data_IF_248187302157
#
_entry.id   IF_248187302157
#
_cell.length_a   1.000
_cell.length_b   1.000
_cell.length_c   1.000
_cell.angle_alpha   90.00
_cell.angle_beta   90.00
_cell.angle_gamma   90.00
#
_symmetry.space_group_name_H-M   'P 1'
#
loop_
_entity.id
_entity.type
_entity.pdbx_description
1 polymer ?
#
# COMPACT_ATOMS: atom_id res chain seq x y z
N UNK A 1 1.47 73.57 17.61
CA UNK A 1 0.94 72.07 18.74
C UNK A 1 0.20 71.47 17.57
N UNK A 2 -0.49 71.56 16.31
CA UNK A 2 -1.20 70.52 15.72
C UNK A 2 -0.27 69.41 14.89
N UNK A 3 1.13 69.43 14.68
CA UNK A 3 1.78 68.67 13.88
C UNK A 3 2.48 67.45 14.84
N UNK A 4 2.38 67.37 16.15
CA UNK A 4 2.64 66.70 17.18
C UNK A 4 1.77 65.96 16.90
N UNK A 5 0.05 65.56 17.18
CA UNK A 5 -0.62 65.15 17.57
C UNK A 5 -1.18 64.03 16.40
N UNK A 6 -0.25 64.39 14.78
CA UNK A 6 -0.54 63.77 14.02
C UNK A 6 0.52 62.25 13.69
N UNK A 7 1.46 62.61 14.93
CA UNK A 7 2.78 61.51 14.75
C UNK A 7 2.09 60.43 15.44
N UNK A 8 1.73 61.09 16.63
CA UNK A 8 1.37 60.28 17.94
C UNK A 8 0.06 59.04 17.78
N UNK A 9 -1.13 59.86 16.49
CA UNK A 9 -1.87 59.10 15.84
C UNK A 9 -1.31 57.81 15.50
N UNK A 10 -0.49 58.38 14.30
CA UNK A 10 -0.25 57.29 13.30
C UNK A 10 1.32 55.86 13.77
N UNK A 11 1.46 56.52 14.87
CA UNK A 11 2.44 55.18 15.66
C UNK A 11 1.79 54.80 16.86
N UNK A 12 0.56 54.92 17.20
CA UNK A 12 -0.37 54.09 17.70
C UNK A 12 -1.13 52.86 16.77
N UNK A 13 -1.87 53.18 15.90
CA UNK A 13 -2.32 52.77 14.60
C UNK A 13 -1.33 51.59 14.12
N UNK A 14 0.01 52.23 13.99
CA UNK A 14 1.08 51.14 13.57
C UNK A 14 1.31 50.08 14.75
N UNK A 15 1.45 50.44 15.87
CA UNK A 15 1.41 49.74 17.30
C UNK A 15 0.44 48.61 16.99
N UNK A 16 -0.72 48.77 17.11
CA UNK A 16 -1.76 47.78 17.32
C UNK A 16 -1.74 46.56 16.12
N UNK A 17 -1.65 47.42 14.86
CA UNK A 17 -1.28 46.65 13.39
C UNK A 17 -0.12 45.56 13.98
N UNK A 18 1.09 45.98 13.99
CA UNK A 18 2.15 45.66 14.68
C UNK A 18 1.58 43.89 15.83
N UNK A 19 1.15 44.51 17.09
CA UNK A 19 0.50 43.83 17.76
C UNK A 19 -0.51 42.24 17.25
N UNK A 20 -1.51 42.85 16.35
CA UNK A 20 -2.39 41.79 15.40
C UNK A 20 -1.97 41.46 14.73
N UNK A 21 -0.40 41.37 14.08
CA UNK A 21 0.24 40.48 13.24
C UNK A 21 1.23 39.95 14.01
N UNK A 22 1.47 40.09 15.29
CA UNK A 22 2.06 39.04 16.14
C UNK A 22 1.38 37.81 16.47
N UNK A 23 0.03 38.56 17.02
CA UNK A 23 -0.61 37.67 17.51
C UNK A 23 -1.50 36.47 16.44
N UNK A 24 -1.55 36.81 15.00
CA UNK A 24 -1.84 35.68 14.34
C UNK A 24 -0.52 34.81 13.59
N UNK A 25 0.38 35.70 13.58
CA UNK A 25 1.54 34.76 13.31
C UNK A 25 1.83 33.50 14.78
N UNK A 26 1.52 34.28 15.76
CA UNK A 26 1.30 33.58 17.12
C UNK A 26 0.34 31.71 16.94
N UNK A 27 -0.44 32.51 16.65
CA UNK A 27 -1.65 31.69 16.25
C UNK A 27 -1.44 30.18 15.01
N UNK A 28 -0.88 31.32 13.88
CA UNK A 28 -0.41 30.41 13.09
C UNK A 28 0.51 29.24 13.59
N UNK A 29 1.58 29.59 14.08
CA UNK A 29 2.68 29.09 14.80
C UNK A 29 2.30 28.10 15.58
N UNK A 30 1.24 27.72 16.94
CA UNK A 30 0.64 27.03 17.61
C UNK A 30 -0.24 26.29 16.88
N UNK A 31 -1.12 26.59 15.65
CA UNK A 31 -2.07 25.60 15.05
C UNK A 31 -0.80 24.41 14.22
N UNK A 32 0.07 25.30 13.37
CA UNK A 32 0.65 24.64 12.56
C UNK A 32 1.84 23.06 13.74
N UNK A 33 2.38 23.54 15.03
CA UNK A 33 2.82 22.78 16.07
C UNK A 33 1.77 21.88 16.77
N UNK A 34 0.24 22.00 16.67
CA UNK A 34 -0.40 20.89 16.96
C UNK A 34 -0.54 20.37 15.96
N UNK A 35 -0.30 20.57 14.61
CA UNK A 35 -1.18 19.63 13.39
C UNK A 35 0.23 18.92 13.60
N UNK A 36 1.20 19.50 13.41
CA UNK A 36 2.71 18.31 13.73
C UNK A 36 2.92 17.34 14.90
N UNK A 37 2.68 17.61 15.58
CA UNK A 37 2.38 16.58 17.04
C UNK A 37 1.25 16.06 16.87
N UNK A 38 0.30 15.86 16.42
CA UNK A 38 -0.99 14.96 15.83
C UNK A 38 -0.27 14.29 14.95
N UNK A 39 0.16 14.79 13.90
CA UNK A 39 0.44 13.90 12.96
C UNK A 39 1.80 12.80 13.33
N UNK A 40 2.75 13.63 14.80
CA UNK A 40 3.79 12.94 14.93
C UNK A 40 2.91 11.94 16.19
N UNK A 41 2.33 11.51 17.02
CA UNK A 41 1.68 10.96 17.43
C UNK A 41 0.87 9.96 16.43
N UNK A 42 0.14 10.39 15.72
CA UNK A 42 -0.49 9.12 14.68
C UNK A 42 1.05 8.31 13.82
N UNK A 43 1.62 8.66 13.54
CA UNK A 43 2.70 8.50 13.23
C UNK A 43 3.27 7.09 14.17
N UNK A 44 3.67 7.60 15.12
CA UNK A 44 4.15 6.46 16.35
C UNK A 44 2.74 5.42 16.43
N UNK A 45 1.27 5.91 17.30
CA UNK A 45 0.66 4.88 16.93
C UNK A 45 0.79 4.00 15.75
N UNK A 46 1.11 4.22 14.50
CA UNK A 46 1.25 4.11 13.24
C UNK A 46 1.96 2.42 13.39
N UNK A 47 3.50 3.19 14.04
CA UNK A 47 4.83 2.20 13.93
C UNK A 47 4.09 1.51 14.92
N UNK A 48 3.94 1.53 16.42
CA UNK A 48 3.42 0.71 17.38
C UNK A 48 2.58 -0.11 16.79
N UNK A 49 1.93 0.06 15.94
CA UNK A 49 0.22 -0.74 15.66
C UNK A 49 1.43 -2.02 14.49
N UNK A 50 1.97 -1.49 13.86
CA UNK A 50 3.03 -2.72 12.78
C UNK A 50 3.84 -2.97 13.54
N UNK A 51 4.38 -2.98 14.29
CA UNK A 51 5.83 -3.46 15.29
C UNK A 51 4.54 -4.64 16.54
N UNK A 52 3.66 -4.48 16.76
CA UNK A 52 2.85 -5.29 17.89
C UNK A 52 2.21 -6.42 16.30
N UNK A 53 1.57 -6.51 15.44
CA UNK A 53 1.64 -7.03 14.20
C UNK A 53 2.23 -8.28 13.95
N UNK A 54 3.66 -7.54 13.57
CA UNK A 54 4.79 -8.64 13.89
C UNK A 54 4.81 -9.40 14.62
N UNK A 55 4.79 -8.78 16.01
CA UNK A 55 5.22 -9.62 17.40
C UNK A 55 4.15 -10.82 17.22
N UNK A 56 2.77 -10.56 16.97
CA UNK A 56 1.93 -11.59 16.91
C UNK A 56 2.04 -12.55 15.83
N UNK A 57 2.93 -11.99 14.85
CA UNK A 57 3.23 -13.34 13.33
C UNK A 57 4.17 -13.78 13.92
N UNK A 58 4.99 -13.82 14.89
CA UNK A 58 6.01 -14.42 15.13
C UNK A 58 5.80 -15.73 15.99
N UNK A 59 4.30 -15.90 16.68
CA UNK A 59 3.92 -16.55 16.93
C UNK A 59 3.11 -17.63 16.39
N UNK A 60 2.03 -16.77 15.51
CA UNK A 60 0.94 -17.05 14.45
C UNK A 60 1.48 -17.92 13.16
N UNK A 61 2.59 -17.66 12.71
CA UNK A 61 3.39 -17.29 11.22
C UNK A 61 2.29 -16.65 10.56
N UNK A 62 1.34 -15.66 10.93
CA UNK A 62 0.20 -15.01 9.85
C UNK A 62 0.50 -13.67 10.59
N UNK A 63 1.20 -13.18 9.18
CA UNK A 63 1.63 -11.47 9.38
C UNK A 63 0.66 -10.95 8.45
N UNK A 64 -0.05 -9.84 9.74
CA UNK A 64 -0.82 -9.16 8.99
C UNK A 64 -0.76 -7.48 8.94
N UNK A 65 -0.39 -6.70 7.96
CA UNK A 65 -0.07 -5.30 8.00
C UNK A 65 -1.44 -4.91 6.81
N UNK A 66 -2.30 -5.59 7.38
CA UNK A 66 -3.95 -4.65 6.44
C UNK A 66 -3.75 -3.33 7.35
N UNK A 67 -4.66 -2.14 6.00
CA UNK A 67 -5.46 -1.11 6.17
C UNK A 67 -3.92 0.04 6.90
N UNK A 68 -2.47 -0.29 6.55
CA UNK A 68 -1.04 0.19 7.45
C UNK A 68 -1.28 1.46 6.38
N UNK A 69 -1.73 2.11 5.59
CA UNK A 69 -1.39 3.42 4.72
C UNK A 69 0.10 2.92 3.85
N UNK A 70 0.46 1.84 3.87
CA UNK A 70 1.99 1.16 3.37
C UNK A 70 2.24 2.07 1.80
N UNK A 71 3.41 2.44 1.87
CA UNK A 71 3.57 2.45 0.41
C UNK A 71 4.64 1.63 -0.12
N UNK A 72 5.57 1.46 0.94
CA UNK A 72 6.62 0.17 1.24
C UNK A 72 6.69 -0.43 2.52
N UNK A 73 7.09 -1.44 2.23
CA UNK A 73 7.59 -2.49 2.98
C UNK A 73 8.49 -1.97 3.73
N UNK A 74 9.09 -1.57 4.77
CA UNK A 74 10.25 -1.44 5.81
C UNK A 74 11.23 -2.07 6.30
N UNK A 75 12.47 -2.33 5.97
CA UNK A 75 13.62 -3.42 6.12
C UNK A 75 13.82 -3.82 7.46
N UNK A 76 12.64 -2.81 8.64
CA UNK A 76 12.83 -3.28 9.93
C UNK A 76 12.25 -4.62 10.28
N UNK A 77 11.01 -4.51 9.06
CA UNK A 77 9.94 -5.84 9.17
C UNK A 77 10.34 -7.05 8.85
N UNK A 78 11.41 -6.97 7.82
CA UNK A 78 12.27 -8.18 7.81
C UNK A 78 13.49 -8.31 8.50
N UNK A 79 14.05 -7.47 9.47
CA UNK A 79 15.03 -7.93 10.68
C UNK A 79 13.65 -8.37 11.98
N UNK A 80 12.83 -7.90 12.18
CA UNK A 80 12.17 -8.17 13.26
C UNK A 80 11.74 -9.89 12.94
N UNK A 81 10.86 -10.04 11.91
CA UNK A 81 10.54 -11.38 10.83
C UNK A 81 11.97 -12.76 10.93
N UNK A 82 12.87 -12.22 11.28
CA UNK A 82 14.10 -13.04 10.67
C UNK A 82 14.57 -14.14 11.40
N UNK A 83 13.98 -15.64 11.04
CA UNK A 83 13.96 -16.71 11.69
C UNK A 83 12.71 -17.55 12.24
N UNK A 84 11.89 -16.37 12.15
CA UNK A 84 10.49 -16.99 12.01
C UNK A 84 9.53 -17.50 10.52
N UNK A 85 9.03 -18.31 10.63
CA UNK A 85 8.27 -19.45 9.63
C UNK A 85 6.84 -18.55 9.36
N UNK A 86 6.73 -17.65 8.33
CA UNK A 86 5.99 -16.59 7.89
C UNK A 86 4.96 -17.44 6.79
N UNK A 87 3.71 -18.12 6.97
CA UNK A 87 3.12 -18.83 6.28
C UNK A 87 2.18 -18.10 5.11
N UNK A 88 1.63 -17.11 6.07
CA UNK A 88 0.17 -16.31 5.67
C UNK A 88 0.74 -15.06 5.92
N UNK A 89 0.69 -13.90 4.71
CA UNK A 89 0.31 -12.99 4.72
C UNK A 89 -0.34 -11.68 4.06
N UNK A 90 -0.80 -10.50 4.64
CA UNK A 90 -1.58 -9.80 4.18
C UNK A 90 -1.27 -8.47 4.39
N UNK A 91 -1.06 -7.74 3.38
CA UNK A 91 -1.14 -6.17 3.14
C UNK A 91 -2.39 -5.95 2.16
N UNK A 92 -3.04 -6.38 2.22
CA UNK A 92 -4.60 -5.62 2.00
C UNK A 92 -4.98 -4.09 2.39
N UNK A 93 -5.49 -2.78 1.51
CA UNK A 93 -5.47 -1.79 1.46
C UNK A 93 -4.68 -0.71 1.98
N UNK A 94 -3.46 -0.61 1.40
CA UNK A 94 -2.79 -0.39 1.24
C UNK A 94 -1.91 0.57 -0.22
N UNK A 95 -1.06 1.38 -0.16
CA UNK A 95 -0.94 1.72 -1.53
C UNK A 95 0.64 1.71 -2.00
N UNK A 96 0.71 0.49 -1.74
CA UNK A 96 1.92 -0.46 -2.46
C UNK A 96 2.10 -0.31 -3.65
N UNK A 97 2.72 -0.13 -4.71
CA UNK A 97 3.13 0.64 -5.81
C UNK A 97 3.85 -0.80 -6.85
N UNK A 98 4.88 -1.06 -6.13
CA UNK A 98 5.82 -2.37 -6.50
C UNK A 98 5.59 -3.59 -5.41
N UNK A 99 5.79 -4.43 -6.07
CA UNK A 99 5.97 -5.59 -5.58
C UNK A 99 7.05 -6.39 -4.12
N UNK A 100 6.94 -6.47 -2.51
CA UNK A 100 7.64 -6.24 -1.87
C UNK A 100 8.71 -7.72 -2.11
N UNK A 101 9.94 -7.54 -3.16
CA UNK A 101 10.47 -8.68 -3.94
C UNK A 101 11.47 -9.62 -2.90
N UNK A 102 11.72 -8.31 -1.49
CA UNK A 102 13.13 -9.35 0.05
C UNK A 102 11.82 -9.91 0.74
N UNK A 103 10.68 -9.87 0.46
CA UNK A 103 9.64 -10.82 1.08
C UNK A 103 9.62 -12.38 0.36
N UNK A 104 9.82 -12.63 -1.07
CA UNK A 104 10.04 -14.09 -1.76
C UNK A 104 11.45 -14.40 -0.89
N UNK A 105 12.36 -14.16 -0.94
CA UNK A 105 13.91 -14.07 -0.20
C UNK A 105 13.74 -14.53 0.90
N UNK A 106 12.72 -13.67 1.86
CA UNK A 106 12.93 -13.84 3.43
C UNK A 106 11.70 -14.89 3.82
N UNK A 107 10.90 -15.34 2.90
CA UNK A 107 10.03 -15.97 3.43
C UNK A 107 9.41 -17.39 2.56
N UNK A 108 10.32 -18.39 2.09
CA UNK A 108 10.03 -19.05 1.23
C UNK A 108 9.13 -20.43 1.22
N UNK A 109 8.98 -20.13 2.26
CA UNK A 109 7.07 -21.28 3.14
C UNK A 109 5.94 -20.51 2.69
N UNK A 110 6.19 -19.44 2.27
CA UNK A 110 4.49 -18.72 2.24
C UNK A 110 3.61 -19.50 1.18
N UNK A 111 2.49 -19.51 2.44
CA UNK A 111 1.27 -20.34 1.66
C UNK A 111 0.10 -19.35 1.22
N UNK A 112 -0.19 -18.26 1.82
CA UNK A 112 -1.22 -17.49 0.99
C UNK A 112 -0.70 -15.76 1.52
N UNK A 113 -1.32 -15.17 0.11
CA UNK A 113 -0.54 -13.97 -0.04
C UNK A 113 -1.97 -12.86 -0.30
N UNK A 114 -1.65 -12.14 0.27
CA UNK A 114 -2.93 -11.56 -0.14
C UNK A 114 -2.24 -9.50 -0.15
N UNK A 115 -2.47 -9.01 -1.24
CA UNK A 115 -1.90 -7.66 -1.65
C UNK A 115 -3.41 -6.81 -2.48
N UNK A 116 -4.49 -7.16 -2.06
CA UNK A 116 -5.78 -6.85 -2.22
C UNK A 116 -5.93 -5.12 -2.06
N UNK A 117 -6.18 -4.41 -3.15
CA UNK A 117 -6.70 -3.48 -2.74
C UNK A 117 -5.68 -1.91 -2.82
N UNK A 118 -4.43 -2.64 -2.91
CA UNK A 118 -3.26 -1.75 -3.59
C UNK A 118 -2.94 -1.17 -4.80
N UNK A 119 -1.98 -0.67 -5.11
CA UNK A 119 -1.33 -0.12 -6.67
C UNK A 119 -0.59 -0.50 -7.29
N UNK A 120 -0.78 -2.06 -7.18
CA UNK A 120 0.54 -2.92 -7.90
C UNK A 120 0.29 -2.82 -9.50
N UNK A 121 1.55 -2.36 -10.29
CA UNK A 121 1.35 -2.09 -11.29
C UNK A 121 1.88 -3.74 -12.51
N UNK A 122 2.92 -3.85 -11.85
CA UNK A 122 3.71 -5.31 -12.10
C UNK A 122 3.80 -6.54 -10.53
N UNK A 123 3.82 -7.69 -11.21
CA UNK A 123 3.94 -8.43 -10.72
C UNK A 123 5.75 -9.14 -10.69
N UNK A 124 6.37 -9.53 -9.44
CA UNK A 124 8.00 -9.81 -10.00
C UNK A 124 7.80 -10.87 -10.94
N UNK A 125 9.27 -11.00 -11.32
CA UNK A 125 9.79 -12.02 -11.99
C UNK A 125 9.72 -13.43 -10.92
N UNK A 126 10.55 -13.23 -9.88
CA UNK A 126 10.68 -14.15 -8.86
C UNK A 126 9.45 -14.73 -7.80
N UNK A 127 8.12 -14.25 -8.22
CA UNK A 127 6.86 -14.73 -7.59
C UNK A 127 7.14 -15.95 -7.63
N UNK A 128 7.32 -16.69 -9.31
CA UNK A 128 7.44 -18.60 -8.92
C UNK A 128 8.23 -19.03 -7.85
N UNK A 129 9.34 -18.54 -7.43
CA UNK A 129 10.28 -18.79 -6.16
C UNK A 129 9.47 -19.05 -5.24
N UNK A 130 8.14 -19.01 -4.86
CA UNK A 130 7.28 -19.36 -3.78
C UNK A 130 6.88 -21.10 -4.03
N UNK A 131 7.32 -22.23 -3.77
CA UNK A 131 6.78 -23.03 -3.97
C UNK A 131 5.68 -23.88 -3.15
N UNK A 132 5.53 -23.68 -2.22
CA UNK A 132 4.42 -23.67 -1.19
C UNK A 132 3.49 -23.14 -1.38
N UNK A 133 3.15 -22.10 -2.11
CA UNK A 133 1.90 -21.03 -2.20
C UNK A 133 0.76 -21.48 -2.78
N UNK A 134 -0.20 -21.50 -1.97
CA UNK A 134 -1.48 -21.89 -2.30
C UNK A 134 -2.40 -21.53 -2.52
N UNK A 135 -2.15 -19.83 -2.69
CA UNK A 135 -3.46 -18.68 -2.42
C UNK A 135 -2.96 -17.10 -3.02
N UNK A 136 -3.57 -17.13 -3.60
CA UNK A 136 -2.66 -15.31 -4.03
C UNK A 136 -4.12 -14.65 -4.50
N UNK A 137 -4.17 -13.38 -3.57
CA UNK A 137 -5.16 -12.34 -3.60
C UNK A 137 -4.51 -10.83 -4.55
N UNK A 138 -4.38 -10.75 -5.82
CA UNK A 138 -4.26 -9.30 -6.06
C UNK A 138 -5.28 -8.83 -6.67
N UNK A 139 -6.46 -8.86 -6.40
CA UNK A 139 -7.46 -7.99 -6.80
C UNK A 139 -7.37 -6.74 -6.00
N UNK A 140 -8.08 -5.86 -7.25
CA UNK A 140 -8.50 -4.37 -7.12
C UNK A 140 -6.55 -3.64 -7.12
N UNK A 141 -6.05 -4.10 -7.88
CA UNK A 141 -5.08 -3.53 -8.18
C UNK A 141 -4.67 -2.67 -9.89
N UNK A 142 -3.39 -2.44 -10.06
CA UNK A 142 -3.02 -1.86 -11.13
C UNK A 142 -2.63 -2.83 -12.46
N UNK A 143 -2.74 -4.22 -12.11
CA UNK A 143 -2.38 -4.82 -13.14
C UNK A 143 -2.59 -4.60 -14.76
N UNK A 144 -1.24 -4.41 -15.72
CA UNK A 144 -1.81 -4.26 -17.17
C UNK A 144 -1.80 -5.53 -17.96
N UNK A 145 -1.00 -6.60 -17.31
CA UNK A 145 -0.60 -7.99 -18.12
C UNK A 145 -1.12 -9.09 -16.94
N UNK A 146 -1.13 -9.81 -17.39
CA UNK A 146 -1.43 -11.56 -16.60
C UNK A 146 0.07 -11.87 -15.91
N UNK A 147 0.47 -12.02 -14.63
CA UNK A 147 1.79 -12.36 -14.47
C UNK A 147 2.14 -13.84 -14.89
N UNK A 148 2.84 -14.03 -15.77
CA UNK A 148 2.83 -15.50 -16.74
C UNK A 148 4.10 -16.43 -15.38
N UNK A 149 4.58 -15.70 -14.56
CA UNK A 149 5.51 -16.63 -13.57
C UNK A 149 4.31 -17.39 -12.76
N UNK A 150 3.30 -16.79 -12.41
CA UNK A 150 2.04 -17.87 -11.71
C UNK A 150 2.15 -19.08 -12.93
N UNK A 151 2.37 -19.22 -14.16
CA UNK A 151 2.24 -20.58 -14.71
C UNK A 151 3.01 -21.79 -13.90
N UNK A 152 4.36 -20.86 -13.48
CA UNK A 152 5.05 -21.92 -12.92
C UNK A 152 4.65 -22.52 -11.55
N UNK A 153 3.68 -21.94 -10.24
CA UNK A 153 3.26 -21.94 -8.99
C UNK A 153 2.39 -23.55 -9.24
N UNK A 154 3.03 -25.12 -8.61
CA UNK A 154 2.11 -26.02 -8.94
C UNK A 154 0.71 -25.93 -8.23
N UNK A 155 1.63 -25.63 -6.69
CA UNK A 155 0.69 -25.48 -5.94
C UNK A 155 -0.93 -24.48 -5.43
N UNK A 156 -0.57 -24.03 -6.52
CA UNK A 156 -1.72 -22.63 -6.39
C UNK A 156 -2.95 -22.86 -6.72
N UNK A 157 -3.89 -22.57 -5.97
CA UNK A 157 -5.03 -23.35 -5.63
C UNK A 157 -6.12 -22.31 -5.62
N UNK A 158 -5.79 -21.27 -5.86
CA UNK A 158 -6.45 -19.87 -5.68
C UNK A 158 -5.92 -18.89 -5.88
N UNK A 159 -6.83 -18.09 -7.05
CA UNK A 159 -5.62 -16.74 -7.40
C UNK A 159 -7.28 -16.00 -7.80
N UNK A 160 -6.55 -14.83 -6.98
CA UNK A 160 -7.87 -13.47 -7.30
C UNK A 160 -7.51 -12.49 -8.72
N UNK A 161 -7.32 -12.35 -9.13
CA UNK A 161 -6.92 -10.66 -9.93
C UNK A 161 -8.48 -10.09 -10.38
N UNK A 162 -9.00 -9.78 -9.99
CA UNK A 162 -10.45 -8.92 -10.08
C UNK A 162 -10.28 -7.84 -10.18
N UNK A 163 -10.74 -7.00 -10.86
CA UNK A 163 -10.66 -5.07 -10.15
C UNK A 163 -9.07 -5.13 -10.88
N UNK A 164 -8.49 -5.75 -11.93
CA UNK A 164 -7.37 -5.15 -12.16
C UNK A 164 -7.44 -4.49 -13.83
N UNK A 165 -6.97 -4.10 -14.83
CA UNK A 165 -7.03 -3.52 -15.81
C UNK A 165 -6.44 -4.35 -16.93
N UNK A 166 -6.34 -5.91 -16.81
CA UNK A 166 -5.49 -6.95 -17.51
C UNK A 166 -6.10 -6.95 -18.59
N UNK A 167 -5.03 -6.81 -19.91
CA UNK A 167 -5.31 -6.35 -21.28
C UNK A 167 -4.66 -8.10 -21.49
N UNK A 168 -5.44 -8.79 -22.59
CA UNK A 168 -4.90 -9.62 -22.95
C UNK A 168 -4.42 -10.72 -22.21
N UNK A 169 -6.00 -12.22 -22.10
CA UNK A 169 -5.18 -13.27 -21.13
C UNK A 169 -4.55 -13.89 -22.03
N UNK A 170 -3.20 -14.41 -21.88
CA UNK A 170 -2.58 -15.79 -22.96
C UNK A 170 -3.97 -17.20 -23.00
N UNK A 171 -3.97 -16.95 -24.54
CA UNK A 171 -5.09 -17.42 -25.01
C UNK A 171 -5.01 -19.07 -25.06
N UNK A 172 -3.97 -19.89 -23.74
CA UNK A 172 -3.91 -21.10 -23.40
C UNK A 172 -3.36 -21.76 -22.06
N UNK A 173 -2.76 -21.33 -21.85
CA UNK A 173 -2.24 -21.92 -20.57
C UNK A 173 -2.57 -20.39 -19.11
N UNK A 174 -3.15 -19.55 -19.18
CA UNK A 174 -4.37 -18.55 -18.42
C UNK A 174 -5.75 -19.21 -18.12
N UNK A 175 -6.74 -19.88 -19.27
CA UNK A 175 -7.25 -20.45 -18.77
C UNK A 175 -7.10 -21.91 -18.13
N UNK A 176 -6.09 -22.43 -18.05
CA UNK A 176 -5.93 -23.90 -17.41
C UNK A 176 -5.72 -23.46 -16.00
N UNK A 177 -5.21 -22.83 -15.60
CA UNK A 177 -5.15 -22.28 -14.17
C UNK A 177 -6.43 -21.49 -13.64
N UNK A 178 -6.71 -20.72 -14.76
CA UNK A 178 -8.58 -20.35 -14.19
C UNK A 178 -9.47 -21.56 -13.74
N UNK A 179 -9.53 -22.45 -14.38
CA UNK A 179 -10.54 -23.88 -14.24
C UNK A 179 -9.93 -24.32 -12.85
N UNK A 180 -8.57 -24.36 -12.76
CA UNK A 180 -8.26 -25.28 -11.83
C UNK A 180 -8.32 -24.42 -10.35
N UNK A 181 -8.21 -23.21 -10.53
CA UNK A 181 -8.61 -22.24 -9.32
C UNK A 181 -10.06 -21.83 -9.46
N UNK A 182 -10.52 -22.70 -8.20
CA UNK A 182 -12.18 -22.08 -8.03
C UNK A 182 -12.57 -20.91 -8.02
N UNK A 183 -11.88 -19.68 -8.26
CA UNK A 183 -12.15 -18.55 -7.96
C UNK A 183 -11.73 -17.28 -8.59
N UNK A 184 -11.41 -17.64 -9.98
CA UNK A 184 -10.68 -16.44 -10.67
C UNK A 184 -11.97 -15.96 -11.29
N UNK A 185 -12.32 -14.88 -10.55
CA UNK A 185 -12.86 -13.71 -11.12
C UNK A 185 -12.51 -12.95 -11.97
N UNK A 186 -11.55 -13.24 -13.18
CA UNK A 186 -10.62 -11.87 -14.02
C UNK A 186 -12.10 -11.92 -14.53
N UNK A 187 -12.78 -10.59 -14.30
CA UNK A 187 -13.41 -9.57 -15.18
C UNK A 187 -12.58 -9.11 -16.36
N UNK A 188 -12.11 -9.76 -16.84
CA UNK A 188 -11.62 -9.17 -18.33
C UNK A 188 -12.76 -8.45 -19.36
N UNK A 189 -12.54 -7.10 -19.58
CA UNK A 189 -13.43 -7.03 -20.78
C UNK A 189 -12.93 -7.77 -21.77
N UNK A 190 -13.95 -8.68 -22.57
CA UNK A 190 -13.90 -9.13 -23.53
C UNK A 190 -13.59 -8.05 -24.57
N UNK A 191 -12.65 -7.65 -24.80
CA UNK A 191 -12.39 -6.90 -26.10
C UNK A 191 -12.97 -7.72 -26.98
N UNK A 192 -14.15 -8.02 -28.19
CA UNK A 192 -14.60 -8.41 -28.77
C UNK A 192 -13.65 -8.45 -30.05
N UNK A 193 -12.87 -9.42 -30.97
CA UNK A 193 -12.94 -8.82 -32.21
C UNK A 193 -13.26 -8.36 -32.58
N UNK A 194 -13.04 -6.90 -33.36
CA UNK A 194 -14.00 -6.31 -34.32
C UNK A 194 -13.57 -7.13 -35.05
N UNK A 195 -14.93 -7.71 -35.74
CA UNK A 195 -14.99 -8.36 -37.34
C UNK A 195 -14.88 -7.38 -38.27
N UNK A 196 -13.80 -7.34 -38.96
CA UNK A 196 -13.35 -6.31 -40.10
C UNK A 196 -14.93 -6.98 -41.09
N UNK A 197 -15.81 -5.81 -41.03
CA UNK A 197 -16.76 -5.72 -42.52
C UNK A 197 -15.61 -6.01 -43.69
N UNK A 198 -15.42 -7.31 -44.29
CA UNK A 198 -15.74 -6.93 -45.94
C UNK A 198 -17.17 -7.03 -45.98
#
# INVERSE_FOLDING_TARGET
MLLANALVLNRSKLFRRSRRLSQSLELVGQSSQLALSRMALSAARGVTQVMNRCEDAKSSGFLDLSNCSLMYIADAIYLVLKGHNITKCSLKNNSLKKFPKKMIDRFPGMMIFNMEGNELEEAPEELSSWVSMKGINFAHNKLIRFPEQLYAMKELSFLDLSGNPIEGLPYRRGHALLRTTALAAVHCQESQPSRGNR
#
